data_IF_864906901066
#
_entry.id   IF_864906901066
#
_cell.length_a   1.000
_cell.length_b   1.000
_cell.length_c   1.000
_cell.angle_alpha   90.00
_cell.angle_beta   90.00
_cell.angle_gamma   90.00
#
_symmetry.space_group_name_H-M   'P 1'
#
loop_
_entity.id
_entity.type
_entity.pdbx_description
1 polymer ?
#
# COMPACT_ATOMS: atom_id res chain seq x y z
N UNK A 1 20.90 -2.73 2.14
CA UNK A 1 21.28 -4.28 1.42
C UNK A 1 22.43 -4.29 0.77
N UNK A 2 23.91 -5.26 1.00
CA UNK A 2 24.79 -4.72 -0.48
C UNK A 2 24.21 -5.96 -1.34
N UNK A 3 23.61 -5.83 -2.13
CA UNK A 3 23.05 -7.38 -3.23
C UNK A 3 22.85 -6.21 -4.12
N UNK A 4 23.55 -6.62 -5.18
CA UNK A 4 23.50 -5.78 -6.67
C UNK A 4 22.37 -7.08 -7.70
N UNK A 5 21.40 -6.35 -8.26
CA UNK A 5 20.33 -7.36 -8.78
C UNK A 5 20.03 -6.46 -9.86
N UNK A 6 19.72 -7.68 -10.85
CA UNK A 6 20.15 -6.88 -12.87
C UNK A 6 18.38 -7.23 -12.80
N UNK A 7 17.55 -5.78 -12.91
CA UNK A 7 16.29 -6.11 -13.52
C UNK A 7 15.76 -5.77 -14.99
N UNK A 8 14.46 -6.02 -15.30
CA UNK A 8 14.17 -5.71 -16.79
C UNK A 8 13.54 -4.76 -16.41
N UNK A 9 13.66 -3.52 -16.93
CA UNK A 9 13.63 -2.00 -16.23
C UNK A 9 12.69 -1.36 -18.27
N UNK A 10 11.08 -1.25 -18.12
CA UNK A 10 10.90 -0.92 -19.51
C UNK A 10 10.82 0.76 -19.34
N UNK A 11 11.38 1.07 -20.56
CA UNK A 11 11.64 2.32 -20.91
C UNK A 11 10.53 3.41 -20.18
N UNK A 12 10.82 4.58 -19.49
CA UNK A 12 10.49 5.45 -18.81
C UNK A 12 10.31 4.83 -17.39
N UNK A 13 10.10 3.35 -16.79
CA UNK A 13 9.96 3.27 -15.49
C UNK A 13 11.24 2.85 -14.41
N UNK A 14 12.79 3.66 -15.30
CA UNK A 14 13.67 3.91 -14.29
C UNK A 14 13.54 4.29 -12.85
N UNK A 15 12.79 5.63 -12.89
CA UNK A 15 12.65 6.07 -11.60
C UNK A 15 11.63 5.19 -10.43
N UNK A 16 10.50 5.18 -11.10
CA UNK A 16 9.38 4.10 -10.31
C UNK A 16 10.15 3.00 -10.32
N UNK A 17 10.88 2.14 -10.84
CA UNK A 17 11.72 0.61 -9.90
C UNK A 17 12.74 1.04 -9.34
N UNK A 18 12.69 2.31 -9.54
CA UNK A 18 14.50 2.66 -8.32
C UNK A 18 13.66 3.03 -7.01
N UNK A 19 12.70 3.82 -6.84
CA UNK A 19 12.22 4.01 -5.93
C UNK A 19 11.39 3.29 -4.97
N UNK A 20 10.82 2.23 -5.56
CA UNK A 20 10.56 0.65 -4.91
C UNK A 20 11.97 -0.21 -4.59
N UNK A 21 12.89 -0.03 -5.37
CA UNK A 21 13.87 -0.38 -4.98
C UNK A 21 14.50 -0.43 -3.58
N UNK A 22 14.38 1.25 -3.60
CA UNK A 22 14.42 1.74 -2.09
C UNK A 22 14.15 1.44 -1.03
N UNK A 23 12.65 1.66 -1.21
CA UNK A 23 11.89 1.32 -0.33
C UNK A 23 11.70 0.06 0.36
N UNK A 24 12.07 -0.85 -0.59
CA UNK A 24 12.00 -2.40 -0.43
C UNK A 24 13.57 -2.33 0.77
N UNK A 25 14.60 -1.32 0.24
CA UNK A 25 15.95 -1.71 0.79
C UNK A 25 15.51 -1.29 2.18
N UNK A 26 14.67 -0.14 2.32
CA UNK A 26 14.99 0.50 3.25
C UNK A 26 13.53 -0.84 4.58
N UNK A 27 12.50 -1.38 4.21
CA UNK A 27 11.77 -2.18 5.01
C UNK A 27 12.64 -3.32 5.26
N UNK A 28 13.95 -3.56 4.34
CA UNK A 28 14.96 -5.21 4.66
C UNK A 28 15.58 -4.12 5.82
N UNK A 29 15.76 -3.19 5.93
CA UNK A 29 17.07 -2.43 6.96
C UNK A 29 16.21 -2.48 8.46
N UNK A 30 14.62 -2.29 8.33
CA UNK A 30 13.78 -2.08 9.62
C UNK A 30 13.80 -3.36 9.59
N UNK A 31 13.29 -4.53 9.17
CA UNK A 31 13.32 -5.76 9.44
C UNK A 31 14.66 -6.53 9.97
N UNK A 32 15.82 -6.17 9.53
CA UNK A 32 17.22 -6.69 10.17
C UNK A 32 17.45 -6.04 11.17
N UNK A 33 17.09 -4.51 11.96
CA UNK A 33 17.31 -3.98 12.94
C UNK A 33 16.58 -4.54 14.12
N UNK A 34 15.07 -4.59 13.75
CA UNK A 34 14.25 -4.92 15.01
C UNK A 34 14.80 -6.82 15.22
N UNK A 35 14.54 -7.34 14.35
CA UNK A 35 14.71 -8.77 14.53
C UNK A 35 16.20 -8.79 15.36
N UNK A 36 17.31 -8.09 14.79
CA UNK A 36 18.62 -7.99 16.19
C UNK A 36 18.54 -7.42 16.90
N UNK A 37 17.41 -6.63 17.43
CA UNK A 37 17.37 -5.86 18.83
C UNK A 37 16.55 -7.19 19.69
N UNK A 38 15.80 -7.85 19.04
CA UNK A 38 15.01 -9.14 19.55
C UNK A 38 15.80 -10.43 20.21
N UNK A 39 17.21 -9.61 19.83
CA UNK A 39 18.09 -11.34 19.51
C UNK A 39 18.32 -12.49 18.97
N UNK A 40 17.44 -11.46 17.29
CA UNK A 40 16.95 -13.14 16.66
C UNK A 40 17.79 -12.63 15.15
N UNK A 41 19.13 -12.89 15.05
CA UNK A 41 19.57 -12.65 13.43
C UNK A 41 19.22 -12.99 12.21
N UNK A 42 18.26 -12.70 11.54
CA UNK A 42 17.49 -13.41 10.37
C UNK A 42 18.63 -13.11 9.20
N UNK A 43 18.71 -13.81 8.40
CA UNK A 43 19.47 -14.39 7.28
C UNK A 43 19.04 -13.35 6.04
N UNK A 44 19.67 -12.84 5.12
CA UNK A 44 18.97 -11.89 4.01
C UNK A 44 17.84 -12.33 3.08
N UNK A 45 17.79 -13.65 2.89
CA UNK A 45 16.73 -13.77 1.91
C UNK A 45 15.63 -14.32 2.41
N UNK A 46 15.22 -14.71 4.28
CA UNK A 46 13.91 -14.79 5.16
C UNK A 46 13.92 -13.04 5.18
N UNK A 47 14.81 -12.16 5.39
CA UNK A 47 14.52 -10.64 5.19
C UNK A 47 13.64 -10.11 4.15
N UNK A 48 14.20 -10.69 2.83
CA UNK A 48 13.80 -10.34 1.95
C UNK A 48 12.40 -10.96 1.76
N UNK A 49 12.06 -12.17 2.00
CA UNK A 49 10.59 -12.61 1.96
C UNK A 49 9.33 -11.77 3.36
N UNK A 50 10.16 -11.87 4.41
CA UNK A 50 9.15 -10.35 5.42
C UNK A 50 9.16 -9.22 4.71
N UNK A 51 10.17 -8.97 3.67
CA UNK A 51 9.96 -7.33 3.43
C UNK A 51 8.61 -7.38 2.35
N UNK A 52 8.94 -8.37 1.48
CA UNK A 52 7.93 -8.73 0.05
C UNK A 52 6.17 -8.99 0.41
N UNK A 53 6.47 -10.26 1.87
CA UNK A 53 4.75 -10.17 2.71
C UNK A 53 4.34 -8.71 3.00
N UNK A 54 4.89 -8.10 3.25
CA UNK A 54 4.39 -6.75 4.46
C UNK A 54 4.01 -5.57 3.37
N UNK A 55 5.10 -5.65 2.80
CA UNK A 55 4.20 -4.72 1.46
C UNK A 55 3.26 -5.15 0.36
N UNK A 56 3.29 -6.14 0.46
CA UNK A 56 2.30 -7.12 -0.51
C UNK A 56 0.99 -6.82 0.52
N UNK A 57 0.86 -6.93 1.82
CA UNK A 57 0.08 -6.81 2.38
C UNK A 57 -0.38 -4.87 3.15
N UNK A 58 0.60 -4.52 3.05
CA UNK A 58 0.01 -2.91 2.94
C UNK A 58 -0.47 -2.45 1.99
N UNK A 59 -0.11 -2.82 0.30
CA UNK A 59 -0.53 -2.90 -0.62
C UNK A 59 -2.36 -2.90 -1.14
N UNK A 60 -2.69 -4.69 -0.32
CA UNK A 60 -3.98 -4.72 -0.63
C UNK A 60 -5.09 -4.02 0.59
N UNK A 61 -4.19 -3.82 1.73
CA UNK A 61 -5.33 -2.75 3.08
C UNK A 61 -5.16 -1.61 2.49
N UNK A 62 -4.51 -0.90 1.23
CA UNK A 62 -4.67 0.16 0.96
C UNK A 62 -5.88 0.29 -0.46
N UNK A 63 -5.87 -0.93 -1.42
CA UNK A 63 -6.89 -0.99 -2.32
C UNK A 63 -8.01 -1.34 -1.75
N UNK A 64 -8.26 -2.22 -0.47
CA UNK A 64 -9.43 -2.86 0.22
C UNK A 64 -10.02 -1.35 1.19
N UNK A 65 -9.07 -0.57 1.05
CA UNK A 65 -9.45 0.80 1.71
C UNK A 65 -10.29 1.98 0.68
N UNK A 66 -9.32 1.92 -0.39
CA UNK A 66 -10.26 2.74 -1.51
C UNK A 66 -11.58 2.50 -2.06
N UNK A 67 -11.72 0.69 -1.88
CA UNK A 67 -13.25 0.52 -2.52
C UNK A 67 -14.28 0.88 -0.86
N UNK A 68 -13.45 0.70 0.29
CA UNK A 68 -14.50 1.12 1.54
C UNK A 68 -15.21 2.95 1.12
N UNK A 69 -13.83 3.89 1.08
CA UNK A 69 -14.25 4.70 0.74
C UNK A 69 -15.13 5.07 -0.39
N UNK A 70 -14.66 4.75 -1.69
CA UNK A 70 -16.08 4.64 -2.75
C UNK A 70 -17.14 3.92 -2.24
N UNK A 71 -17.04 2.99 -1.56
CA UNK A 71 -18.61 2.85 -1.30
C UNK A 71 -19.47 3.68 -0.32
N UNK A 72 -18.65 4.37 0.49
CA UNK A 72 -18.87 5.50 1.81
C UNK A 72 -19.37 6.37 0.60
N UNK A 73 -18.74 7.09 -0.43
CA UNK A 73 -19.21 8.24 -1.57
C UNK A 73 -20.20 8.03 -1.74
N UNK A 74 -20.77 6.61 -2.65
CA UNK A 74 -21.57 6.30 -3.23
C UNK A 74 -23.17 6.52 -1.60
N UNK A 75 -22.90 5.86 -1.05
CA UNK A 75 -23.66 5.99 0.23
C UNK A 75 -24.46 7.59 0.50
N UNK A 76 -23.33 8.13 0.65
CA UNK A 76 -23.35 9.86 0.69
C UNK A 76 -24.41 10.17 -0.15
N UNK A 77 -23.81 10.26 -1.91
CA UNK A 77 -24.97 10.24 -2.41
C UNK A 77 -26.33 10.12 -2.27
N UNK A 78 -26.04 9.20 -2.29
CA UNK A 78 -27.65 8.38 -2.25
C UNK A 78 -28.85 9.17 -0.92
N UNK A 79 -27.84 9.35 -0.34
CA UNK A 79 -28.43 10.24 1.10
C UNK A 79 -28.69 11.49 0.76
N UNK A 80 -28.07 12.06 0.12
CA UNK A 80 -28.07 13.81 -0.82
C UNK A 80 -29.31 13.94 -1.73
N UNK A 81 -29.17 12.84 -2.21
CA UNK A 81 -30.23 12.32 -3.31
C UNK A 81 -31.40 12.78 -2.86
N UNK A 82 -31.93 11.24 -1.92
CA UNK A 82 -33.11 11.54 -1.42
C UNK A 82 -33.82 12.57 -0.55
N UNK A 83 -32.80 13.37 0.24
CA UNK A 83 -32.89 14.67 1.07
C UNK A 83 -33.35 15.42 -0.07
N UNK A 84 -32.75 16.05 -1.08
CA UNK A 84 -33.44 16.73 -2.24
C UNK A 84 -34.47 16.46 -3.21
N UNK A 85 -34.91 15.31 -2.96
CA UNK A 85 -36.05 14.76 -3.29
C UNK A 85 -37.17 15.01 -2.84
N UNK A 86 -37.24 14.92 -1.02
CA UNK A 86 -37.39 14.92 0.00
C UNK A 86 -38.23 16.01 -0.28
N UNK A 87 -37.66 17.76 -0.19
CA UNK A 87 -37.45 18.80 -0.60
C UNK A 87 -38.55 19.46 -1.12
N UNK A 88 -37.64 19.09 -2.63
CA UNK A 88 -38.83 18.73 -3.61
C UNK A 88 -40.13 18.43 -3.67
N UNK A 89 -40.59 17.49 -2.93
CA UNK A 89 -41.90 16.97 -2.65
C UNK A 89 -43.00 18.30 -1.59
N UNK A 90 -42.46 18.45 -1.21
CA UNK A 90 -42.35 19.14 0.29
C UNK A 90 -43.30 21.22 -0.72
N UNK A 91 -42.60 21.21 -1.86
CA UNK A 91 -42.46 22.58 -2.24
C UNK A 91 -43.73 22.81 -3.26
N UNK A 92 -44.47 21.31 -3.40
CA UNK A 92 -45.56 21.60 -4.46
C UNK A 92 -47.09 21.16 -3.57
#
# INVERSE_FOLDING_TARGET
MEREYRINCPEGAESELREAANYLNDKMHEIREASSKAGKVLGADRIAVIAALNITHQLREAENGQVQVNSDIERLNKRVDALLEEDSQLEL
#
